data_IF_644138058866
#
_entry.id   IF_644138058866
#
_cell.length_a   1.000
_cell.length_b   1.000
_cell.length_c   1.000
_cell.angle_alpha   90.00
_cell.angle_beta   90.00
_cell.angle_gamma   90.00
#
_symmetry.space_group_name_H-M   'P 1'
#
loop_
_entity.id
_entity.type
_entity.pdbx_description
1 polymer ?
#
# COMPACT_ATOMS: atom_id res chain seq x y z
N UNK A 1 -21.22 16.85 -2.19
CA UNK A 1 -21.15 16.76 -0.45
C UNK A 1 -20.04 17.32 -0.42
N UNK A 2 -20.13 18.92 0.32
CA UNK A 2 -18.99 19.91 0.85
C UNK A 2 -18.44 19.11 1.86
N UNK A 3 -17.28 18.73 1.55
CA UNK A 3 -16.20 18.37 2.30
C UNK A 3 -15.36 19.24 3.40
N UNK A 4 -16.00 20.04 3.46
CA UNK A 4 -15.16 21.48 4.40
C UNK A 4 -13.65 21.41 4.13
N UNK A 5 -13.48 21.56 5.36
CA UNK A 5 -11.48 21.14 5.45
C UNK A 5 -11.49 20.88 6.77
N UNK A 6 -11.54 19.53 6.68
CA UNK A 6 -11.15 18.72 8.30
C UNK A 6 -9.48 19.25 8.23
N UNK A 7 -9.52 19.19 9.58
CA UNK A 7 -8.51 19.94 10.83
C UNK A 7 -8.00 19.14 11.79
N UNK A 8 -9.11 18.07 11.85
CA UNK A 8 -8.76 16.72 13.21
C UNK A 8 -9.46 15.67 12.82
N UNK A 9 -8.45 15.03 13.55
CA UNK A 9 -8.96 12.91 13.34
C UNK A 9 -10.35 12.90 12.83
N UNK A 10 -10.61 13.21 14.53
CA UNK A 10 -12.36 13.25 13.86
C UNK A 10 -13.13 13.76 13.11
N UNK A 11 -12.73 14.66 12.43
CA UNK A 11 -13.45 15.60 11.20
C UNK A 11 -13.05 14.30 9.43
N UNK A 12 -11.91 13.81 10.16
CA UNK A 12 -11.10 13.38 8.81
C UNK A 12 -12.18 11.79 9.32
N UNK A 13 -11.88 11.21 10.57
CA UNK A 13 -12.79 10.08 10.27
C UNK A 13 -14.15 10.07 9.88
N UNK A 14 -15.03 11.06 10.43
CA UNK A 14 -16.30 11.26 9.94
C UNK A 14 -16.66 11.82 8.22
N UNK A 15 -15.51 12.18 8.05
CA UNK A 15 -15.68 12.59 6.28
C UNK A 15 -15.31 11.44 5.69
N UNK A 16 -14.60 10.17 5.82
CA UNK A 16 -14.44 8.76 5.36
C UNK A 16 -15.52 8.17 5.36
N UNK A 17 -16.09 8.17 6.26
CA UNK A 17 -17.72 7.71 7.16
C UNK A 17 -18.53 8.20 6.00
N UNK A 18 -18.54 9.66 5.81
CA UNK A 18 -19.52 10.27 4.97
C UNK A 18 -18.96 10.04 3.70
N UNK A 19 -18.22 9.70 3.09
CA UNK A 19 -18.12 9.26 1.89
C UNK A 19 -18.48 7.47 1.67
N UNK A 20 -18.38 6.87 2.57
CA UNK A 20 -18.80 5.74 2.36
C UNK A 20 -17.54 5.22 2.11
N UNK A 21 -16.09 5.21 2.34
CA UNK A 21 -15.12 4.79 2.03
C UNK A 21 -15.07 3.10 3.39
N UNK A 22 -14.70 2.10 2.30
CA UNK A 22 -14.85 0.79 2.88
C UNK A 22 -12.83 0.10 3.00
N UNK A 23 -12.61 0.66 2.09
CA UNK A 23 -11.15 0.02 1.80
C UNK A 23 -10.22 1.36 1.29
N UNK A 24 -9.09 1.16 1.36
CA UNK A 24 -7.31 1.78 1.22
C UNK A 24 -6.70 1.01 1.22
N UNK A 25 -6.84 0.33 0.00
CA UNK A 25 -4.89 -0.09 -0.43
C UNK A 25 -4.08 0.99 -0.46
N UNK A 26 -2.69 0.57 -0.25
CA UNK A 26 -1.53 1.50 -0.71
C UNK A 26 -1.63 0.40 -1.88
N UNK A 27 -2.18 1.37 -3.26
CA UNK A 27 -2.04 0.32 -4.41
C UNK A 27 -0.32 0.77 -4.79
N UNK A 28 0.27 -0.38 -4.79
CA UNK A 28 1.67 -0.04 -6.24
C UNK A 28 2.19 -0.82 -6.85
N UNK A 29 2.96 0.02 -7.96
CA UNK A 29 3.30 -0.94 -9.04
C UNK A 29 4.44 -0.58 -9.89
N UNK A 30 5.45 -1.00 -9.04
CA UNK A 30 6.96 -0.55 -9.42
C UNK A 30 7.36 -1.61 -11.38
N UNK A 31 7.85 -0.90 -12.16
CA UNK A 31 7.44 -1.41 -13.48
C UNK A 31 9.03 -0.92 -13.90
N UNK A 32 10.04 -0.80 -12.70
CA UNK A 32 11.37 -0.55 -13.12
C UNK A 32 11.74 -1.82 -14.09
N UNK A 33 12.71 -1.73 -15.06
CA UNK A 33 13.68 -2.68 -15.57
C UNK A 33 14.59 -2.84 -15.52
N UNK A 34 15.52 -3.79 -15.39
CA UNK A 34 17.06 -3.87 -15.20
C UNK A 34 17.55 -4.34 -16.97
N UNK A 35 18.49 -3.93 -17.54
CA UNK A 35 19.24 -4.52 -18.78
C UNK A 35 19.67 -5.59 -18.26
N UNK A 36 20.02 -6.25 -16.74
CA UNK A 36 20.65 -7.47 -16.56
C UNK A 36 19.86 -8.16 -15.87
N UNK A 37 19.18 -9.13 -16.33
CA UNK A 37 18.22 -10.28 -15.69
C UNK A 37 18.82 -10.73 -14.30
N UNK A 38 17.95 -10.91 -13.58
CA UNK A 38 18.19 -11.49 -12.34
C UNK A 38 18.80 -13.15 -12.24
N UNK A 39 19.50 -13.29 -11.68
CA UNK A 39 20.40 -14.77 -11.33
C UNK A 39 19.77 -15.61 -10.35
N UNK A 40 19.72 -17.01 -10.79
CA UNK A 40 19.46 -17.59 -9.85
C UNK A 40 20.37 -17.82 -8.42
N UNK A 41 19.89 -18.23 -7.19
CA UNK A 41 20.28 -17.50 -5.48
C UNK A 41 20.80 -15.78 -5.80
N UNK A 42 20.28 -14.73 -6.73
CA UNK A 42 20.29 -13.77 -6.11
C UNK A 42 18.75 -12.66 -5.71
N UNK A 43 19.20 -12.01 -4.69
CA UNK A 43 17.92 -11.55 -4.46
C UNK A 43 17.58 -9.82 -5.64
N UNK A 44 17.00 -9.39 -6.15
CA UNK A 44 16.83 -8.46 -7.08
C UNK A 44 16.06 -7.59 -6.35
N UNK A 45 16.03 -6.27 -6.21
CA UNK A 45 15.18 -4.94 -5.38
C UNK A 45 15.26 -4.01 -6.08
N UNK A 46 14.62 -2.41 -6.28
CA UNK A 46 14.74 -1.47 -6.14
C UNK A 46 14.90 -0.49 -4.94
N UNK A 47 15.17 -1.53 -4.04
CA UNK A 47 15.10 -0.91 -2.66
C UNK A 47 15.37 -1.97 -1.75
N UNK A 48 16.08 -1.66 -0.04
CA UNK A 48 16.28 -2.35 0.75
C UNK A 48 15.96 -3.89 0.48
N UNK A 49 16.78 -5.11 0.53
CA UNK A 49 16.12 -6.39 0.27
C UNK A 49 16.03 -6.90 1.50
N UNK A 50 17.09 -6.91 2.26
CA UNK A 50 16.93 -7.54 3.65
C UNK A 50 15.88 -6.47 4.37
N UNK A 51 15.07 -5.16 4.28
CA UNK A 51 13.98 -4.72 4.37
C UNK A 51 12.83 -5.40 4.06
N UNK A 52 13.00 -5.29 2.81
CA UNK A 52 11.48 -6.49 1.89
C UNK A 52 11.71 -7.86 2.23
N UNK A 53 12.24 -8.15 2.45
CA UNK A 53 12.97 -9.78 3.04
C UNK A 53 12.27 -10.01 4.33
N UNK A 54 12.56 -9.14 5.49
CA UNK A 54 11.98 -8.91 6.88
C UNK A 54 10.53 -8.57 6.96
N UNK A 55 10.38 -7.45 6.39
CA UNK A 55 8.79 -6.93 6.31
C UNK A 55 7.99 -8.34 6.08
N UNK A 56 8.51 -8.48 4.54
CA UNK A 56 7.50 -10.12 3.29
C UNK A 56 7.51 -11.48 4.19
N UNK A 57 8.50 -11.32 5.46
CA UNK A 57 8.74 -12.74 6.00
C UNK A 57 7.82 -12.54 7.54
N UNK A 58 7.17 -11.36 8.01
CA UNK A 58 6.34 -11.22 8.55
C UNK A 58 4.83 -11.33 8.53
N UNK A 59 3.94 -11.78 9.60
CA UNK A 59 2.57 -12.20 9.14
C UNK A 59 2.15 -10.77 8.19
N UNK A 60 1.44 -11.32 7.17
CA UNK A 60 0.76 -10.11 6.40
C UNK A 60 -0.62 -9.82 7.61
N UNK A 61 -0.30 -8.19 7.40
CA UNK A 61 -1.63 -7.60 8.41
C UNK A 61 -1.67 -6.40 7.96
N UNK A 62 -3.16 -6.07 8.58
CA UNK A 62 -4.15 -5.24 7.58
C UNK A 62 -5.27 -4.71 9.19
N UNK A 63 -4.99 -3.08 8.88
CA UNK A 63 -6.47 -2.26 9.34
C UNK A 63 -7.76 -3.12 8.62
N UNK A 64 -8.43 -3.50 10.32
CA UNK A 64 -9.85 -4.04 10.27
C UNK A 64 -10.58 -3.49 9.57
N UNK A 65 -11.50 -3.01 8.70
CA UNK A 65 -12.72 -2.49 8.63
C UNK A 65 -14.03 -2.83 9.04
N UNK A 66 -14.95 -1.96 9.66
CA UNK A 66 -16.03 -2.26 10.59
C UNK A 66 -17.49 -2.85 9.35
N UNK A 67 -16.98 -2.76 7.69
CA UNK A 67 -17.82 -2.89 6.72
C UNK A 67 -17.63 -4.92 7.02
N UNK A 68 -16.38 -5.13 6.84
CA UNK A 68 -16.10 -6.79 7.11
C UNK A 68 -16.94 -7.55 7.36
N UNK A 69 -17.15 -8.70 6.56
CA UNK A 69 -18.61 -9.43 7.37
C UNK A 69 -18.09 -11.34 7.47
N UNK A 70 -16.46 -10.93 7.16
CA UNK A 70 -15.69 -12.36 6.75
C UNK A 70 -14.86 -12.58 7.36
N UNK A 71 -14.53 -13.26 8.46
CA UNK A 71 -12.99 -13.03 9.15
C UNK A 71 -12.33 -14.18 8.57
N UNK A 72 -10.95 -13.95 8.36
CA UNK A 72 -10.30 -15.14 7.63
C UNK A 72 -10.09 -16.04 9.20
N UNK A 73 -10.57 -17.46 8.11
CA UNK A 73 -9.81 -18.74 9.15
C UNK A 73 -8.75 -18.48 10.01
N UNK A 74 -7.69 -18.17 9.58
CA UNK A 74 -6.23 -18.20 9.75
C UNK A 74 -5.96 -16.76 10.30
N UNK A 75 -6.72 -15.35 10.31
CA UNK A 75 -6.81 -14.38 11.00
C UNK A 75 -6.69 -14.43 12.67
N UNK A 76 -6.16 -13.17 12.95
CA UNK A 76 -5.79 -13.34 14.24
C UNK A 76 -6.03 -11.89 14.70
N UNK A 77 -6.53 -11.70 15.76
CA UNK A 77 -6.58 -10.13 16.69
C UNK A 77 -5.42 -10.10 17.84
N UNK A 78 -5.60 -8.78 18.17
CA UNK A 78 -4.65 -8.28 19.40
C UNK A 78 -5.53 -8.12 20.43
N UNK A 79 -4.64 -8.50 21.36
CA UNK A 79 -5.62 -8.19 22.96
C UNK A 79 -5.34 -6.69 23.16
N UNK A 80 -4.69 -5.83 22.73
CA UNK A 80 -4.30 -4.79 23.73
C UNK A 80 -3.92 -3.78 22.24
N UNK A 81 -3.39 -2.54 22.62
CA UNK A 81 -2.91 -1.50 21.78
C UNK A 81 -4.54 -0.82 20.70
N UNK A 82 -4.63 -0.16 20.11
CA UNK A 82 -5.30 0.60 19.00
C UNK A 82 -6.42 -0.24 18.75
N UNK A 83 -6.24 -1.43 18.71
CA UNK A 83 -7.64 -2.40 18.45
C UNK A 83 -7.66 -2.10 16.92
N UNK A 84 -7.15 -1.45 15.97
CA UNK A 84 -6.75 -1.29 14.34
C UNK A 84 -6.95 -2.30 13.26
N UNK A 85 -6.22 -3.21 13.48
CA UNK A 85 -5.70 -4.41 12.37
C UNK A 85 -5.86 -5.71 13.12
N UNK A 86 -5.86 -6.95 11.89
CA UNK A 86 -5.80 -8.09 12.00
C UNK A 86 -4.42 -8.64 11.44
N UNK A 87 -3.62 -9.86 11.70
CA UNK A 87 -3.13 -10.78 11.57
C UNK A 87 -3.34 -11.76 11.08
N UNK A 88 -2.51 -12.43 9.78
CA UNK A 88 -2.90 -13.68 9.19
C UNK A 88 -1.69 -14.17 9.98
N UNK A 89 -2.05 -15.64 10.14
CA UNK A 89 -0.93 -16.87 10.37
C UNK A 89 -0.37 -16.91 9.29
N UNK A 90 0.46 -16.28 8.40
CA UNK A 90 0.92 -16.42 7.44
C UNK A 90 1.65 -15.25 6.44
N UNK A 91 2.85 -15.34 6.31
CA UNK A 91 3.70 -14.34 5.80
C UNK A 91 2.95 -13.08 4.60
N UNK A 92 3.61 -12.26 4.57
CA UNK A 92 3.03 -11.33 3.88
C UNK A 92 3.60 -11.48 2.33
N UNK A 93 4.85 -11.73 1.93
CA UNK A 93 4.75 -12.13 1.03
C UNK A 93 4.81 -13.42 -0.01
N UNK A 94 4.29 -14.35 0.94
CA UNK A 94 3.26 -15.28 0.85
C UNK A 94 1.60 -15.00 0.47
N UNK A 95 1.43 -13.72 0.78
CA UNK A 95 -0.09 -13.24 0.96
C UNK A 95 -0.52 -12.61 -0.68
N UNK A 96 -1.63 -13.01 -1.19
CA UNK A 96 -1.81 -11.95 -2.53
C UNK A 96 -3.00 -11.31 -2.91
N UNK A 97 -2.95 -10.37 -3.03
CA UNK A 97 -4.14 -9.18 -2.98
C UNK A 97 -4.71 -9.32 -4.65
N UNK A 98 -6.39 -9.19 -4.68
CA UNK A 98 -6.19 -8.36 -5.71
C UNK A 98 -6.35 -6.79 -5.62
N UNK A 99 -6.10 -5.94 -6.59
CA UNK A 99 -5.66 -4.37 -7.01
C UNK A 99 -5.84 -4.20 -7.66
N UNK A 100 -6.03 -2.51 -7.83
CA UNK A 100 -5.85 -2.00 -9.57
C UNK A 100 -4.83 -0.69 -9.05
N UNK A 101 -4.15 -0.25 -10.17
CA UNK A 101 -3.73 1.48 -10.42
C UNK A 101 -3.84 1.59 -11.46
N UNK A 102 -3.86 2.69 -12.46
CA UNK A 102 -4.59 3.53 -12.95
C UNK A 102 -3.46 2.69 -14.69
N UNK A 103 -1.83 2.63 -14.28
CA UNK A 103 -1.16 2.50 -15.77
C UNK A 103 -1.38 0.36 -15.93
N UNK A 104 -1.30 0.14 -14.23
CA UNK A 104 -1.37 -1.54 -14.53
C UNK A 104 -2.79 -1.99 -14.45
N UNK A 105 -3.84 -1.29 -14.57
CA UNK A 105 -5.13 -1.82 -14.33
C UNK A 105 -5.34 -3.13 -13.20
N UNK A 106 -6.05 -3.72 -13.39
CA UNK A 106 -6.07 -4.66 -12.30
C UNK A 106 -4.81 -6.03 -12.13
N UNK A 107 -4.25 -6.16 -10.86
CA UNK A 107 -3.23 -7.23 -10.62
C UNK A 107 -3.37 -7.86 -9.57
N UNK A 108 -2.51 -9.11 -9.08
CA UNK A 108 -2.19 -9.30 -7.58
C UNK A 108 -1.15 -8.64 -7.20
N UNK A 109 -1.27 -7.73 -5.72
CA UNK A 109 -0.21 -7.37 -5.13
C UNK A 109 0.22 -8.48 -4.03
N UNK A 110 1.14 -8.34 -3.20
CA UNK A 110 1.72 -9.20 -2.21
C UNK A 110 0.73 -7.77 -1.03
N UNK A 111 0.41 -8.68 0.12
CA UNK A 111 0.06 -7.91 1.58
C UNK A 111 0.81 -8.07 2.80
N UNK A 112 2.07 -7.18 2.49
CA UNK A 112 2.93 -7.21 2.87
C UNK A 112 2.80 -6.03 4.63
N UNK A 113 3.31 -6.46 5.56
CA UNK A 113 2.78 -5.66 6.70
C UNK A 113 2.96 -4.13 6.21
N UNK A 114 2.93 -3.37 6.85
CA UNK A 114 3.78 -1.92 7.14
C UNK A 114 2.90 -0.85 7.85
N UNK A 115 3.18 0.05 8.42
CA UNK A 115 2.83 0.68 9.42
C UNK A 115 1.57 1.27 9.54
N UNK A 116 1.75 1.85 8.35
CA UNK A 116 0.41 2.91 7.76
C UNK A 116 -1.19 2.18 7.51
N UNK A 117 -1.07 0.62 7.42
CA UNK A 117 -1.83 -0.27 7.50
C UNK A 117 -2.86 -0.18 8.45
N UNK A 118 -2.11 0.31 9.87
CA UNK A 118 -2.60 0.42 11.08
C UNK A 118 -2.62 1.67 11.65
N UNK A 119 -1.69 2.63 10.79
CA UNK A 119 -2.46 3.88 11.40
C UNK A 119 -3.10 4.38 11.01
N UNK A 120 -3.72 4.69 9.24
CA UNK A 120 -4.27 5.05 8.62
C UNK A 120 -5.73 4.45 9.06
N UNK A 121 -5.96 3.22 9.36
CA UNK A 121 -7.04 2.89 10.00
C UNK A 121 -7.70 2.92 10.85
N UNK A 122 -6.74 3.23 12.13
CA UNK A 122 -6.63 3.61 13.31
C UNK A 122 -7.12 5.12 13.26
N UNK A 123 -6.51 5.75 12.48
CA UNK A 123 -6.34 7.49 12.33
C UNK A 123 -7.90 7.77 11.84
N UNK A 124 -8.74 7.05 10.59
CA UNK A 124 -10.04 7.11 10.48
C UNK A 124 -11.03 6.74 11.10
N UNK A 125 -10.60 6.04 12.41
CA UNK A 125 -11.51 5.41 13.20
C UNK A 125 -12.05 6.28 14.01
N UNK A 126 -13.64 6.23 13.99
CA UNK A 126 -14.69 7.31 14.59
C UNK A 126 -15.76 6.30 15.45
N UNK A 127 -15.53 6.15 16.67
CA UNK A 127 -15.84 5.70 18.02
C UNK A 127 -17.77 6.67 18.41
N UNK A 128 -18.64 5.82 18.95
CA UNK A 128 -19.74 6.37 19.85
C UNK A 128 -19.60 5.69 20.81
N UNK A 129 -18.80 6.64 21.96
CA UNK A 129 -18.60 6.05 23.41
C UNK A 129 -17.54 4.90 23.54
N UNK A 130 -17.68 3.66 23.47
CA UNK A 130 -16.88 2.74 23.59
C UNK A 130 -16.81 1.75 22.30
N UNK A 131 -18.01 1.74 21.53
CA UNK A 131 -18.10 0.97 20.36
C UNK A 131 -17.14 1.48 19.38
N UNK A 132 -16.88 0.79 18.23
CA UNK A 132 -16.02 1.78 16.98
C UNK A 132 -17.05 1.63 15.47
N UNK A 133 -17.90 2.72 15.79
CA UNK A 133 -18.70 2.70 14.63
C UNK A 133 -18.48 2.91 12.95
N UNK A 134 -17.40 3.25 13.01
CA UNK A 134 -16.65 3.10 11.57
C UNK A 134 -14.99 3.23 11.82
N UNK A 135 -14.57 2.08 10.71
CA UNK A 135 -13.18 2.13 10.19
C UNK A 135 -13.09 1.38 8.93
N UNK A 136 -12.51 2.08 8.49
CA UNK A 136 -11.73 1.27 6.82
C UNK A 136 -11.07 0.29 6.78
N UNK A 137 -10.90 -0.71 5.77
CA UNK A 137 -9.87 -1.67 6.09
C UNK A 137 -8.92 -1.02 5.11
N UNK A 138 -7.86 -1.22 5.57
CA UNK A 138 -6.83 -0.90 5.04
C UNK A 138 -5.07 -1.95 4.81
N UNK A 139 -4.46 -1.82 4.02
CA UNK A 139 -3.37 -2.91 3.56
C UNK A 139 -2.68 -2.23 2.27
N UNK A 140 -1.21 -2.89 2.12
CA UNK A 140 -0.72 -2.98 1.26
C UNK A 140 -0.96 -3.80 -0.06
N UNK A 141 -1.17 -3.49 -0.86
CA UNK A 141 -0.92 -4.32 -2.26
C UNK A 141 -0.30 -4.51 -3.08
N UNK A 142 0.75 -4.83 -3.01
CA UNK A 142 2.35 -4.32 -3.33
C UNK A 142 2.83 -5.16 -4.62
N UNK A 143 2.58 -4.67 -5.56
CA UNK A 143 3.55 -5.56 -7.21
C UNK A 143 4.88 -5.02 -7.28
N UNK A 144 5.75 -5.33 -6.37
CA UNK A 144 7.08 -4.70 -6.76
C UNK A 144 7.60 -4.76 -8.06
N UNK A 145 8.94 -4.65 -8.76
CA UNK A 145 9.29 -4.76 -9.95
C UNK A 145 9.57 -6.17 -10.37
N UNK A 146 9.85 -6.30 -11.48
CA UNK A 146 9.56 -8.23 -11.85
C UNK A 146 10.86 -8.45 -11.25
N UNK A 147 11.75 -8.27 -11.54
CA UNK A 147 13.16 -8.99 -10.59
C UNK A 147 12.70 -9.78 -9.83
N UNK A 148 12.02 -8.10 -8.50
CA UNK A 148 11.98 -8.77 -7.05
C UNK A 148 10.75 -9.74 -6.82
N UNK A 149 9.74 -9.63 -7.94
CA UNK A 149 9.11 -11.06 -8.17
C UNK A 149 9.42 -12.03 -7.92
N UNK A 150 10.19 -12.35 -8.94
CA UNK A 150 11.12 -13.86 -8.90
C UNK A 150 12.00 -14.23 -8.19
N UNK A 151 12.71 -12.87 -7.52
CA UNK A 151 13.14 -13.21 -6.43
C UNK A 151 12.36 -14.01 -4.68
N UNK A 152 10.81 -12.94 -4.35
CA UNK A 152 10.06 -13.23 -3.69
C UNK A 152 9.54 -15.10 -4.03
N UNK A 153 9.30 -15.24 -5.33
CA UNK A 153 9.01 -16.38 -5.59
C UNK A 153 9.94 -17.46 -5.21
N UNK A 154 11.15 -17.30 -5.49
CA UNK A 154 12.39 -17.83 -5.09
C UNK A 154 13.01 -18.22 -3.43
N UNK A 155 12.19 -17.08 -2.90
CA UNK A 155 12.49 -17.16 -1.32
C UNK A 155 11.48 -18.08 -1.13
N UNK A 156 10.32 -17.98 -1.33
CA UNK A 156 9.16 -18.58 -0.78
C UNK A 156 9.24 -20.42 -0.93
N UNK A 157 10.27 -20.58 -2.15
CA UNK A 157 10.08 -21.87 -2.73
C UNK A 157 11.29 -22.24 -1.97
N UNK A 158 12.43 -21.25 -1.08
CA UNK A 158 13.27 -22.06 -0.21
C UNK A 158 12.72 -21.71 1.29
N UNK A 159 11.64 -21.99 1.54
CA UNK A 159 11.20 -21.88 2.67
C UNK A 159 11.59 -20.60 3.85
N UNK A 160 11.14 -19.26 2.93
CA UNK A 160 11.97 -17.69 3.38
C UNK A 160 13.37 -18.10 3.84
N UNK A 161 14.20 -18.63 3.09
CA UNK A 161 15.77 -18.88 3.26
C UNK A 161 16.19 -17.92 1.87
N UNK A 162 16.67 -16.73 3.30
CA UNK A 162 17.31 -15.83 1.93
C UNK A 162 17.99 -15.71 1.01
N UNK A 163 18.33 -15.74 -0.32
CA UNK A 163 19.02 -15.58 -1.19
C UNK A 163 20.79 -15.10 -0.92
N UNK A 164 21.72 -15.93 -0.97
CA UNK A 164 22.94 -15.67 -0.64
C UNK A 164 23.62 -14.50 -1.53
N UNK A 165 22.98 -14.12 -2.51
CA UNK A 165 23.74 -12.92 -3.11
C UNK A 165 22.60 -11.20 -3.18
N UNK A 166 22.57 -10.48 -3.38
CA UNK A 166 22.05 -9.38 -3.05
C UNK A 166 22.39 -8.18 -4.55
N UNK A 167 21.05 -7.73 -5.09
CA UNK A 167 21.47 -6.90 -6.16
C UNK A 167 20.28 -5.82 -5.95
N UNK A 168 20.80 -4.47 -5.74
CA UNK A 168 19.92 -3.14 -5.46
C UNK A 168 19.77 -2.42 -7.01
N UNK A 169 18.80 -2.54 -7.59
CA UNK A 169 18.99 -1.74 -9.17
C UNK A 169 18.90 -0.23 -9.16
N UNK A 170 19.95 0.40 -9.86
CA UNK A 170 20.40 1.63 -9.40
C UNK A 170 20.63 1.90 -11.24
N UNK A 171 21.69 2.46 -11.79
CA UNK A 171 22.05 2.72 -12.59
C UNK A 171 21.82 1.74 -14.32
N UNK A 172 21.68 0.72 -13.57
CA UNK A 172 20.87 -0.96 -14.68
C UNK A 172 20.18 -0.71 -14.98
N UNK A 173 18.96 0.28 -14.27
CA UNK A 173 17.80 0.64 -14.77
C UNK A 173 17.57 1.13 -16.04
N UNK A 174 17.18 0.51 -17.63
CA UNK A 174 16.52 1.30 -18.87
C UNK A 174 15.15 1.71 -18.80
N UNK A 175 14.15 1.10 -18.16
CA UNK A 175 12.78 1.92 -18.41
C UNK A 175 12.08 1.44 -17.14
N UNK A 176 10.69 2.83 -17.20
CA UNK A 176 9.81 2.02 -15.98
C UNK A 176 9.16 3.13 -15.18
N UNK A 177 8.26 2.76 -14.64
CA UNK A 177 8.04 4.15 -13.12
C UNK A 177 7.97 3.19 -11.95
N UNK A 178 7.89 3.54 -10.90
CA UNK A 178 7.18 3.48 -9.84
C UNK A 178 5.55 4.69 -9.28
N UNK A 179 4.74 3.24 -9.63
CA UNK A 179 3.30 3.89 -9.66
C UNK A 179 2.86 3.65 -8.38
N UNK A 180 2.99 4.67 -7.10
CA UNK A 180 2.90 5.10 -5.79
C UNK A 180 1.43 5.44 -5.62
N UNK A 181 0.31 5.08 -4.58
CA UNK A 181 -0.45 5.43 -4.75
C UNK A 181 -1.74 5.25 -3.76
N UNK A 182 -2.64 5.46 -3.03
CA UNK A 182 -3.93 5.13 -2.67
C UNK A 182 -4.86 4.75 -3.26
N UNK A 183 -5.70 3.61 -3.44
CA UNK A 183 -6.81 3.27 -3.90
C UNK A 183 -8.03 3.17 -2.87
N UNK A 184 -8.96 4.00 -2.55
CA UNK A 184 -9.84 4.48 -2.01
C UNK A 184 -11.10 3.93 -2.95
N UNK A 185 -11.93 2.89 -2.11
CA UNK A 185 -12.96 2.16 -2.98
C UNK A 185 -13.71 1.89 -2.00
N UNK A 186 -15.13 1.45 -2.65
CA UNK A 186 -16.28 1.36 -1.47
C UNK A 186 -17.12 2.65 -1.38
N UNK A 187 -16.64 3.40 -1.85
CA UNK A 187 -17.61 5.00 -2.14
C UNK A 187 -18.41 4.75 -3.20
N UNK A 188 -19.56 5.49 -3.35
CA UNK A 188 -20.43 6.04 -4.27
C UNK A 188 -20.46 5.84 -6.03
N UNK A 189 -18.64 6.43 -5.66
CA UNK A 189 -18.19 6.15 -7.46
C UNK A 189 -17.21 4.83 -7.38
N UNK A 190 -17.45 3.95 -6.87
CA UNK A 190 -16.62 2.53 -6.75
C UNK A 190 -15.54 3.17 -6.50
N UNK A 191 -14.23 3.03 -7.06
CA UNK A 191 -13.20 3.28 -6.64
C UNK A 191 -12.09 4.74 -7.50
N UNK A 192 -11.50 4.86 -6.38
CA UNK A 192 -10.48 6.18 -6.92
C UNK A 192 -8.87 5.95 -6.38
N UNK A 193 -8.09 6.21 -7.05
CA UNK A 193 -7.01 5.92 -7.06
C UNK A 193 -6.16 7.22 -7.68
N UNK A 194 -5.00 7.86 -6.48
CA UNK A 194 -4.42 9.14 -6.45
C UNK A 194 -2.88 8.82 -5.69
N UNK A 195 -1.81 8.86 -6.56
CA UNK A 195 -0.32 8.76 -6.42
C UNK A 195 0.46 9.11 -7.68
N UNK A 196 1.35 8.85 -7.49
CA UNK A 196 2.50 9.31 -8.14
C UNK A 196 3.14 8.13 -9.44
N UNK A 197 3.07 8.83 -10.22
CA UNK A 197 3.79 8.34 -11.77
C UNK A 197 5.54 8.14 -12.18
N UNK A 198 6.02 8.15 -11.21
CA UNK A 198 7.34 9.02 -11.07
C UNK A 198 8.23 7.89 -11.79
N UNK A 199 8.44 8.33 -13.29
CA UNK A 199 9.55 7.34 -14.11
C UNK A 199 10.65 7.43 -13.36
N UNK A 200 12.09 6.39 -13.65
CA UNK A 200 13.32 6.74 -13.78
C UNK A 200 13.56 7.79 -14.46
N UNK A 201 13.61 7.95 -15.68
CA UNK A 201 14.09 9.19 -16.63
C UNK A 201 14.24 10.68 -15.76
N UNK A 202 12.97 10.60 -15.25
CA UNK A 202 12.84 11.74 -14.37
C UNK A 202 13.71 11.80 -13.24
N UNK A 203 13.40 10.70 -12.43
CA UNK A 203 13.76 10.68 -11.00
C UNK A 203 15.57 10.86 -11.53
N UNK A 204 16.48 10.50 -12.48
CA UNK A 204 17.41 10.36 -12.71
C UNK A 204 17.47 12.62 -13.53
N UNK A 205 16.84 13.33 -13.40
CA UNK A 205 16.76 14.52 -13.74
C UNK A 205 16.84 15.39 -12.93
N UNK A 206 15.72 14.80 -11.49
CA UNK A 206 15.73 15.56 -10.30
C UNK A 206 16.38 15.67 -9.26
N UNK A 207 17.20 14.35 -9.16
CA UNK A 207 18.03 14.04 -8.20
C UNK A 207 19.20 13.05 -8.46
N UNK A 208 20.63 13.16 -8.23
CA UNK A 208 21.71 12.32 -8.68
C UNK A 208 21.24 11.17 -7.43
N UNK A 209 21.90 9.86 -7.82
CA UNK A 209 22.07 8.51 -7.20
C UNK A 209 20.67 8.08 -6.59
N UNK A 210 19.31 8.25 -7.07
CA UNK A 210 17.87 8.10 -6.82
C UNK A 210 18.12 7.05 -8.03
N UNK A 211 16.80 5.86 -7.76
CA UNK A 211 15.77 5.54 -8.68
C UNK A 211 14.45 5.79 -8.53
N UNK A 212 13.90 5.43 -9.21
CA UNK A 212 12.05 6.05 -9.03
C UNK A 212 11.61 5.93 -7.56
N UNK A 213 11.68 4.28 -7.04
CA UNK A 213 11.69 4.08 -5.47
C UNK A 213 12.38 5.17 -4.39
N UNK A 214 13.42 5.06 -4.53
CA UNK A 214 14.28 5.88 -3.72
C UNK A 214 13.95 7.37 -3.53
N UNK A 215 14.08 7.76 -4.87
CA UNK A 215 13.13 9.09 -4.87
C UNK A 215 11.91 9.69 -4.30
N UNK A 216 10.88 8.62 -4.59
CA UNK A 216 9.87 9.30 -3.45
C UNK A 216 10.01 8.87 -1.90
N UNK A 217 10.31 8.23 -1.63
CA UNK A 217 10.91 7.84 -0.01
C UNK A 217 12.04 8.81 0.29
N UNK A 218 12.76 9.58 -0.72
CA UNK A 218 13.64 10.22 0.08
C UNK A 218 13.33 11.95 0.10
N UNK A 219 12.45 11.81 -0.69
CA UNK A 219 11.14 13.28 -0.96
C UNK A 219 10.71 13.40 0.21
N UNK A 220 9.70 11.87 0.55
CA UNK A 220 9.30 12.66 1.82
C UNK A 220 9.98 12.35 3.32
N UNK A 221 10.69 11.83 3.25
CA UNK A 221 12.28 11.98 4.29
C UNK A 221 12.71 13.80 4.57
N UNK A 222 12.66 14.29 3.27
CA UNK A 222 12.60 15.58 3.03
C UNK A 222 11.96 16.42 3.44
N UNK A 223 11.08 16.22 3.25
CA UNK A 223 9.50 17.23 3.57
C UNK A 223 9.33 16.86 5.32
N UNK A 224 9.46 15.44 5.77
CA UNK A 224 9.31 15.45 7.44
C UNK A 224 10.26 16.05 8.07
N UNK A 225 10.92 16.20 7.74
CA UNK A 225 12.75 16.90 8.25
C UNK A 225 12.13 18.58 8.61
N UNK A 226 11.94 18.71 7.23
CA UNK A 226 11.46 20.15 6.86
C UNK A 226 10.22 20.70 8.25
N UNK A 227 9.00 20.20 8.09
CA UNK A 227 7.84 19.77 8.63
C UNK A 227 8.46 19.81 9.69
N UNK A 228 9.44 19.17 10.28
CA UNK A 228 9.81 19.11 11.99
C UNK A 228 10.42 20.10 12.42
N UNK A 229 11.29 20.81 11.27
CA UNK A 229 11.73 22.39 12.04
C UNK A 229 10.84 23.18 12.00
N UNK A 230 9.57 23.34 11.16
CA UNK A 230 8.58 24.27 11.29
C UNK A 230 7.66 23.93 12.74
N UNK A 231 7.89 22.91 13.05
CA UNK A 231 7.06 22.11 13.97
C UNK A 231 7.86 21.44 15.16
N UNK A 232 8.68 21.54 15.88
CA UNK A 232 9.72 21.67 16.62
C UNK A 232 8.81 21.36 18.14
N UNK A 233 8.12 21.35 18.65
CA UNK A 233 7.51 21.46 19.95
C UNK A 233 5.98 20.01 19.95
N UNK A 234 6.04 19.53 19.18
CA UNK A 234 4.83 18.30 18.89
C UNK A 234 5.10 17.26 19.59
N UNK A 235 6.18 17.01 20.23
CA UNK A 235 6.47 15.37 20.67
C UNK A 235 6.78 14.21 18.98
N UNK A 236 5.78 12.99 19.20
CA UNK A 236 6.05 12.00 18.64
C UNK A 236 4.55 12.17 18.01
N UNK A 237 4.79 12.34 16.61
CA UNK A 237 3.51 12.56 15.54
C UNK A 237 3.74 11.77 14.41
N UNK A 238 2.71 11.13 14.12
CA UNK A 238 2.98 9.96 12.81
C UNK A 238 2.69 11.05 11.61
N UNK A 239 2.55 10.56 10.20
CA UNK A 239 2.31 11.15 9.29
C UNK A 239 1.24 11.85 9.01
N UNK A 240 0.28 11.02 9.33
CA UNK A 240 -1.48 11.10 9.41
C UNK A 240 -1.93 12.43 10.31
N UNK A 241 -0.69 12.89 11.18
CA UNK A 241 -0.95 14.00 12.34
C UNK A 241 -0.39 15.66 11.41
N UNK A 242 0.26 15.37 10.28
CA UNK A 242 1.03 16.14 10.28
C UNK A 242 0.45 16.84 8.93
N UNK A 243 0.49 18.57 8.48
CA UNK A 243 -0.04 19.17 7.63
C UNK A 243 0.34 18.72 6.28
N UNK A 244 -0.29 17.33 5.45
CA UNK A 244 -0.48 16.91 4.30
C UNK A 244 0.04 18.24 3.11
N UNK A 245 -0.79 18.75 3.42
CA UNK A 245 -0.99 20.11 2.38
C UNK A 245 0.82 20.87 2.09
N UNK A 246 1.53 21.23 4.02
CA UNK A 246 2.93 21.23 3.42
C UNK A 246 3.55 20.28 2.82
N UNK A 247 3.24 19.55 3.13
CA UNK A 247 4.47 18.21 2.98
C UNK A 247 3.91 17.98 1.72
N UNK A 248 3.56 18.25 0.81
CA UNK A 248 2.84 17.29 -0.82
C UNK A 248 3.55 18.84 -1.40
N UNK A 249 3.11 19.85 -0.80
CA UNK A 249 4.18 21.40 -1.58
C UNK A 249 5.69 20.94 -1.46
N UNK A 250 6.41 20.33 -0.65
CA UNK A 250 7.50 19.79 -0.61
C UNK A 250 7.88 18.90 -1.98
N UNK A 251 6.98 17.89 -1.75
CA UNK A 251 7.09 16.30 -2.26
C UNK A 251 6.77 16.64 -3.85
N UNK A 252 5.77 17.28 -3.77
CA UNK A 252 5.57 17.00 -5.99
C UNK A 252 6.15 17.78 -6.66
N UNK A 253 7.53 18.48 -6.76
CA UNK A 253 8.16 18.50 -7.56
C UNK A 253 9.21 17.48 -7.82
N UNK A 254 9.14 16.45 -6.61
CA UNK A 254 10.25 15.43 -6.79
C UNK A 254 9.35 14.20 -7.07
N UNK A 255 8.01 14.39 -7.53
CA UNK A 255 7.04 13.05 -8.03
C UNK A 255 6.93 12.79 -8.92
N UNK A 256 7.24 13.54 -9.94
CA UNK A 256 6.77 13.58 -11.46
C UNK A 256 4.88 13.26 -11.28
N UNK A 257 3.94 12.60 -12.24
CA UNK A 257 2.80 13.07 -12.85
C UNK A 257 2.06 12.65 -11.40
N UNK A 258 1.09 13.24 -10.96
CA UNK A 258 0.61 12.91 -9.70
C UNK A 258 -0.86 13.04 -10.28
N UNK A 259 -1.56 11.66 -10.44
CA UNK A 259 -2.58 12.14 -11.06
C UNK A 259 -3.76 11.19 -9.89
N UNK A 260 -5.17 11.23 -10.54
CA UNK A 260 -6.21 10.41 -9.75
C UNK A 260 -7.33 10.37 -10.58
N UNK A 261 -7.18 8.82 -10.78
CA UNK A 261 -8.45 8.42 -11.40
C UNK A 261 -9.16 7.33 -11.19
N UNK A 262 -10.74 7.67 -11.37
CA UNK A 262 -11.69 6.70 -10.93
C UNK A 262 -11.76 5.38 -11.90
N UNK A 263 -12.11 4.55 -11.38
CA UNK A 263 -12.31 3.00 -11.83
C UNK A 263 -13.52 2.72 -11.54
N UNK A 264 -14.44 2.04 -12.55
CA UNK A 264 -15.33 1.07 -12.29
C UNK A 264 -15.14 -1.00 -11.67
N UNK A 265 -13.61 -0.63 -11.93
CA UNK A 265 -12.93 -2.27 -11.69
C UNK A 265 -13.06 -2.43 -10.17
N UNK A 266 -13.68 -3.96 -10.02
CA UNK A 266 -13.64 -4.42 -8.56
C UNK A 266 -12.77 -5.54 -8.43
N UNK A 267 -12.49 -6.03 -7.31
CA UNK A 267 -12.31 -7.63 -6.75
C UNK A 267 -13.21 -8.80 -7.68
N UNK A 268 -14.40 -8.04 -7.79
CA UNK A 268 -15.04 -9.52 -8.25
C UNK A 268 -14.91 -9.30 -10.24
N UNK A 269 -14.46 -8.67 -10.51
CA UNK A 269 -14.22 -8.30 -12.30
C UNK A 269 -14.08 -9.81 -12.89
N UNK A 270 -14.48 -10.35 -13.92
CA UNK A 270 -14.47 -11.16 -14.30
C UNK A 270 -14.03 -13.02 -13.84
N UNK A 271 -14.46 -12.55 -12.20
CA UNK A 271 -14.25 -14.26 -11.89
C UNK A 271 -14.89 -15.17 -12.30
N UNK A 272 -14.71 -16.31 -12.04
CA UNK A 272 -15.31 -17.28 -11.53
C UNK A 272 -15.35 -18.15 -13.22
N UNK A 273 -14.73 -17.74 -14.06
CA UNK A 273 -14.67 -18.36 -15.65
C UNK A 273 -14.36 -19.43 -15.38
N UNK A 274 -13.71 -19.98 -14.94
CA UNK A 274 -13.26 -21.40 -15.00
C UNK A 274 -13.69 -22.30 -14.10
N UNK A 275 -13.79 -21.65 -12.45
CA UNK A 275 -13.94 -22.37 -11.28
C UNK A 275 -15.01 -21.76 -10.51
N UNK A 276 -15.95 -22.19 -10.05
CA UNK A 276 -16.81 -21.72 -8.62
C UNK A 276 -15.74 -21.28 -7.95
N UNK A 277 -16.06 -20.08 -7.06
CA UNK A 277 -15.30 -19.53 -6.11
C UNK A 277 -15.96 -19.42 -4.71
N UNK A 278 -15.27 -19.31 -3.52
CA UNK A 278 -16.33 -18.45 -2.75
C UNK A 278 -16.13 -17.11 -1.99
N UNK A 279 -17.33 -16.14 -2.86
CA UNK A 279 -17.13 -14.80 -2.74
C UNK A 279 -18.31 -14.85 -2.20
N UNK A 280 -18.18 -12.75 -1.39
CA UNK A 280 -19.43 -12.39 -1.47
C UNK A 280 -20.13 -11.66 -2.93
N UNK A 281 -20.92 -11.89 -3.13
CA UNK A 281 -21.41 -10.49 -4.51
C UNK A 281 -22.28 -9.46 -3.99
N UNK A 282 -22.64 -9.30 -2.71
CA UNK A 282 -23.42 -8.44 -2.15
C UNK A 282 -22.70 -7.21 -2.12
N UNK A 283 -21.09 -7.26 -1.75
CA UNK A 283 -20.30 -6.43 -1.76
C UNK A 283 -19.09 -6.83 -2.34
N UNK A 284 -18.43 -5.68 -3.42
CA UNK A 284 -17.48 -6.67 -4.13
C UNK A 284 -16.04 -6.32 -3.16
N UNK A 285 -16.01 -5.18 -2.39
CA UNK A 285 -14.74 -5.23 -1.76
C UNK A 285 -14.76 -5.64 -0.31
N UNK A 286 -15.24 -6.66 0.13
CA UNK A 286 -14.92 -7.52 1.41
C UNK A 286 -13.90 -8.40 0.96
N UNK A 287 -13.35 -8.06 2.23
CA UNK A 287 -11.52 -8.84 1.93
C UNK A 287 -11.78 -10.34 1.17
N UNK A 288 -13.06 -11.21 1.99
CA UNK A 288 -12.80 -12.44 1.06
C UNK A 288 -12.77 -12.31 -0.74
N UNK A 289 -13.28 -11.18 -1.22
CA UNK A 289 -13.10 -10.91 -2.85
C UNK A 289 -11.84 -10.88 -3.02
N UNK A 290 -11.29 -9.73 -2.22
CA UNK A 290 -10.02 -9.05 -2.49
C UNK A 290 -8.69 -10.22 -2.62
N UNK A 291 -8.64 -10.63 -1.60
CA UNK A 291 -7.61 -11.83 -0.56
C UNK A 291 -7.99 -13.22 -1.94
N UNK A 292 -6.94 -13.31 -2.55
CA UNK A 292 -6.33 -14.63 -3.22
C UNK A 292 -6.01 -15.93 -2.56
N UNK A 293 -6.65 -16.62 -2.64
CA UNK A 293 -6.91 -18.66 -1.95
C UNK A 293 -6.80 -19.39 -2.67
N UNK A 294 -5.88 -19.92 -3.28
CA UNK A 294 -5.64 -20.97 -4.42
C UNK A 294 -3.72 -21.22 -3.72
#
# INVERSE_FOLDING_TARGET
MDAGKPASRAEWGDLARRLGLRVVHIAERDTQISSSPKQPGEFVNTWSIDGFVSEGSQPSEMGWGTHERNFPRDGKRHDSGSLASIYLMQPGAGTRVRTWTPRAGHFHGFCITHAESISIADYFTVREGSQVAYRPTVHYAYHPCAAAVMSIHELAGRNYVQQERQRILMDDIVSGIDELGVLLAGHKKNAYWYGSQLSIGEARQLAPYNNATSLQVCVAVLSGVVWAMENPNLGVVEPDEMDFRRNLEICTPYLGPMVGEYTDWTPLHERERLFPEDIDRNDPWQFKNVRVIW
#
